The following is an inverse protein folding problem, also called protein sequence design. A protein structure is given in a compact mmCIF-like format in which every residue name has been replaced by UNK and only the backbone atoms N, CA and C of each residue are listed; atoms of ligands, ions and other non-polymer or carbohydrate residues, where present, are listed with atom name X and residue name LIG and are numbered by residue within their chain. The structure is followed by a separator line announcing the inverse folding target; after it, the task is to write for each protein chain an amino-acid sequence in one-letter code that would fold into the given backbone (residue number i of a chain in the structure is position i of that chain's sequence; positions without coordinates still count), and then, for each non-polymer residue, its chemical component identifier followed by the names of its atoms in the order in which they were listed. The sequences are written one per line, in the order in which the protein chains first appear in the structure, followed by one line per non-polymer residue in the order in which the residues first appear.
data_IF_110497094852
#
_entry.id   IF_110497094852
#
_cell.length_a   1.000
_cell.length_b   1.000
_cell.length_c   1.000
_cell.angle_alpha   90.00
_cell.angle_beta   90.00
_cell.angle_gamma   90.00
#
_symmetry.space_group_name_H-M   'P 1'
#
loop_
_entity.id
_entity.type
_entity.pdbx_description
1 polymer ?
#
# COMPACT_ATOMS: atom_id res chain seq x y z
N UNK A 1 -34.18 -16.02 4.61
CA UNK A 1 -32.72 -15.93 3.42
C UNK A 1 -32.88 -14.78 3.17
N UNK A 2 -31.74 -14.08 3.33
CA UNK A 2 -31.76 -12.76 3.44
C UNK A 2 -30.92 -12.13 2.14
N UNK A 3 -31.62 -12.65 1.28
CA UNK A 3 -30.92 -12.16 -0.48
C UNK A 3 -30.75 -11.20 -0.50
N UNK A 4 -29.70 -9.76 -0.50
CA UNK A 4 -30.58 -8.41 -0.68
C UNK A 4 -30.32 -8.02 -2.99
N UNK A 5 -31.30 -7.35 -3.33
CA UNK A 5 -31.70 -7.56 -4.35
C UNK A 5 -29.89 -6.82 -4.75
N UNK A 6 -29.59 -5.86 -4.36
CA UNK A 6 -28.60 -5.28 -4.95
C UNK A 6 -26.97 -5.89 -4.92
N UNK A 7 -26.54 -6.66 -4.70
CA UNK A 7 -25.82 -7.85 -4.63
C UNK A 7 -24.88 -7.44 -6.01
N UNK A 8 -25.33 -7.42 -6.88
CA UNK A 8 -25.02 -7.25 -8.29
C UNK A 8 -24.04 -6.05 -8.71
N UNK A 9 -24.66 -4.45 -7.62
CA UNK A 9 -24.31 -3.13 -8.29
C UNK A 9 -22.54 -2.73 -7.73
N UNK A 10 -21.89 -4.04 -7.03
CA UNK A 10 -20.52 -3.65 -6.71
C UNK A 10 -19.63 -3.50 -7.73
N UNK A 11 -20.01 -3.56 -9.04
CA UNK A 11 -19.60 -3.07 -10.79
C UNK A 11 -19.66 -1.50 -10.57
N UNK A 12 -20.65 -1.19 -10.22
CA UNK A 12 -20.99 0.36 -10.08
C UNK A 12 -19.87 1.19 -9.35
N UNK A 13 -19.85 0.30 -8.02
CA UNK A 13 -19.26 1.29 -6.86
C UNK A 13 -17.81 0.78 -7.18
N UNK A 14 -16.83 0.03 -7.60
CA UNK A 14 -15.57 -0.54 -7.84
C UNK A 14 -14.93 0.30 -7.87
N UNK A 15 -15.23 1.41 -8.80
CA UNK A 15 -14.17 2.12 -9.24
C UNK A 15 -14.06 4.01 -8.26
N UNK A 16 -14.81 3.75 -7.30
CA UNK A 16 -15.63 4.54 -6.64
C UNK A 16 -14.78 3.79 -5.26
N UNK A 17 -14.76 2.85 -4.84
CA UNK A 17 -13.91 2.21 -3.49
C UNK A 17 -12.65 2.53 -4.08
N UNK A 18 -11.74 1.81 -5.65
CA UNK A 18 -10.59 1.78 -5.53
C UNK A 18 -10.16 3.25 -5.39
N UNK A 19 -10.65 4.03 -5.83
CA UNK A 19 -10.54 5.68 -5.92
C UNK A 19 -10.43 6.35 -4.56
N UNK A 20 -11.35 6.01 -3.51
CA UNK A 20 -11.21 6.34 -2.25
C UNK A 20 -10.01 5.03 -1.26
N UNK A 21 -9.72 3.92 -1.81
CA UNK A 21 -8.81 3.27 -1.47
C UNK A 21 -7.61 3.74 -1.15
N UNK A 22 -7.27 4.22 -2.84
CA UNK A 22 -6.10 4.63 -3.48
C UNK A 22 -5.56 6.10 -2.37
N UNK A 23 -6.70 7.02 -2.28
CA UNK A 23 -6.56 8.22 -1.71
C UNK A 23 -6.73 8.45 -0.21
N UNK A 24 -7.21 7.24 0.20
CA UNK A 24 -7.10 7.70 1.85
C UNK A 24 -5.72 7.31 2.39
N UNK A 25 -5.73 8.28 3.68
CA UNK A 25 -4.57 8.49 4.47
C UNK A 25 -4.33 7.09 5.13
N UNK A 26 -3.60 5.79 4.59
CA UNK A 26 -3.14 4.78 5.35
C UNK A 26 -2.91 5.48 6.93
N UNK A 27 -3.19 5.03 8.03
CA UNK A 27 -3.56 5.31 9.75
C UNK A 27 -1.86 5.09 9.94
N UNK A 28 -0.76 4.11 9.18
CA UNK A 28 0.44 4.28 9.52
C UNK A 28 1.37 4.97 9.03
N UNK A 29 1.02 5.71 7.92
CA UNK A 29 2.10 6.79 6.87
C UNK A 29 1.77 7.93 7.22
N UNK A 30 0.42 8.23 7.21
CA UNK A 30 -0.18 9.47 6.61
C UNK A 30 0.29 10.30 5.44
N UNK A 31 0.00 9.22 4.72
CA UNK A 31 -0.13 9.93 3.36
C UNK A 31 -1.00 8.32 2.50
N UNK A 32 -1.49 9.21 1.63
CA UNK A 32 -2.25 8.05 0.71
C UNK A 32 -1.45 6.98 -0.50
N UNK A 33 -1.57 6.10 -0.57
CA UNK A 33 -1.20 4.67 -1.38
C UNK A 33 -0.86 5.83 -2.71
N UNK A 34 -2.04 6.58 -3.67
CA UNK A 34 -1.58 7.42 -4.63
C UNK A 34 -0.59 8.48 -4.66
N UNK A 35 -0.92 9.17 -3.20
CA UNK A 35 0.43 10.32 -3.38
C UNK A 35 1.91 9.36 -2.95
N UNK A 36 1.97 8.48 -2.25
CA UNK A 36 3.23 7.38 -1.93
C UNK A 36 3.54 7.22 -3.48
N UNK A 37 2.87 6.44 -4.60
CA UNK A 37 2.84 6.22 -5.95
C UNK A 37 3.28 7.30 -6.56
N UNK A 38 2.87 8.61 -6.93
CA UNK A 38 2.96 9.61 -7.86
C UNK A 38 3.18 11.16 -7.04
N UNK A 39 3.34 11.14 -5.31
CA UNK A 39 4.10 12.52 -5.42
C UNK A 39 3.05 13.74 -5.51
N UNK A 40 1.96 12.97 -5.18
CA UNK A 40 0.87 14.16 -5.48
C UNK A 40 -0.40 13.73 -4.82
N UNK A 41 -0.89 14.58 -3.65
CA UNK A 41 -2.40 14.26 -3.04
C UNK A 41 -3.09 14.46 -4.22
N UNK A 42 -4.20 13.93 -4.40
CA UNK A 42 -5.57 13.98 -5.71
C UNK A 42 -6.45 15.03 -4.76
N UNK A 43 -6.54 16.26 -5.07
CA UNK A 43 -7.75 17.00 -4.63
C UNK A 43 -8.82 16.53 -5.27
N UNK A 44 -9.90 16.70 -5.14
CA UNK A 44 -11.13 16.76 -5.93
C UNK A 44 -11.18 17.75 -6.99
N UNK A 45 -10.51 18.69 -7.06
CA UNK A 45 -10.47 19.91 -7.85
C UNK A 45 -10.05 19.74 -8.88
N UNK A 46 -10.66 18.35 -9.68
CA UNK A 46 -9.95 17.96 -11.03
C UNK A 46 -10.44 18.67 -12.25
N UNK A 47 -10.94 19.65 -12.08
CA UNK A 47 -11.03 20.90 -12.90
C UNK A 47 -10.24 21.69 -13.34
N UNK A 48 -8.62 22.28 -13.01
CA UNK A 48 -8.02 22.56 -13.40
C UNK A 48 -6.83 21.95 -13.41
N UNK A 49 -6.47 21.26 -14.28
CA UNK A 49 -5.19 20.48 -14.61
C UNK A 49 -4.70 21.41 -15.17
N UNK A 50 -3.46 22.61 -14.99
CA UNK A 50 -2.66 23.48 -15.19
C UNK A 50 -1.47 22.77 -15.68
N UNK A 51 -1.40 22.68 -17.18
CA UNK A 51 0.02 21.65 -17.95
C UNK A 51 1.37 22.09 -17.58
N UNK A 52 1.59 22.80 -16.56
CA UNK A 52 2.84 23.73 -16.71
C UNK A 52 3.40 23.64 -15.01
N UNK A 53 3.84 22.24 -14.91
CA UNK A 53 4.73 22.13 -13.99
C UNK A 53 6.09 21.60 -15.25
N UNK A 54 7.26 22.16 -14.84
CA UNK A 54 8.46 21.29 -15.71
C UNK A 54 8.73 19.87 -15.20
N UNK A 55 8.36 19.11 -15.80
CA UNK A 55 8.59 17.40 -15.72
C UNK A 55 9.67 17.18 -15.15
N UNK A 56 10.79 17.56 -15.23
CA UNK A 56 12.04 17.09 -14.33
C UNK A 56 11.94 17.77 -12.42
N UNK A 57 11.06 18.79 -12.15
CA UNK A 57 10.71 19.04 -11.13
C UNK A 57 9.70 17.39 -10.22
N UNK A 58 8.83 17.05 -11.23
CA UNK A 58 7.70 16.22 -11.03
C UNK A 58 8.90 15.17 -10.46
N UNK A 59 9.42 14.38 -11.46
CA UNK A 59 10.28 13.16 -11.83
C UNK A 59 10.92 13.21 -10.20
N UNK A 60 11.89 14.36 -9.66
CA UNK A 60 12.65 14.15 -9.04
C UNK A 60 11.64 14.45 -7.85
N UNK A 61 10.59 14.61 -7.58
CA UNK A 61 9.84 14.83 -5.89
C UNK A 61 9.39 13.62 -5.96
N UNK A 62 9.27 12.70 -6.98
CA UNK A 62 8.53 11.58 -7.23
C UNK A 62 9.51 10.18 -6.66
N UNK A 63 11.09 10.70 -7.19
CA UNK A 63 11.92 9.79 -6.65
C UNK A 63 12.41 9.94 -5.28
N UNK A 64 12.43 11.52 -4.61
CA UNK A 64 12.46 11.49 -3.53
C UNK A 64 11.16 10.58 -2.38
N UNK A 65 10.15 10.95 -2.79
CA UNK A 65 9.12 10.37 -2.51
C UNK A 65 9.09 8.70 -2.27
N UNK A 66 9.85 8.29 -3.67
CA UNK A 66 9.54 6.87 -3.99
C UNK A 66 10.93 5.91 -3.00
N UNK A 67 12.21 6.68 -2.49
CA UNK A 67 13.10 6.30 -1.89
C UNK A 67 12.64 6.71 0.06
N UNK A 68 12.28 7.50 0.01
CA UNK A 68 11.49 7.41 1.43
C UNK A 68 10.74 6.29 2.12
N UNK A 69 9.74 5.96 1.29
CA UNK A 69 9.34 5.28 1.34
C UNK A 69 9.56 3.44 1.46
N UNK A 70 10.60 3.43 0.53
CA UNK A 70 11.45 2.07 0.24
C UNK A 70 12.31 2.37 1.70
N UNK A 71 12.82 3.43 2.21
CA UNK A 71 13.36 2.93 3.43
C UNK A 71 12.67 2.56 4.45
N UNK A 72 11.92 3.42 4.50
CA UNK A 72 10.62 2.73 5.68
C UNK A 72 10.31 1.52 5.37
N UNK A 73 9.90 0.94 4.49
CA UNK A 73 9.53 -0.75 4.62
C UNK A 73 11.13 -1.49 4.78
N UNK A 74 11.98 -0.97 4.10
CA UNK A 74 13.04 -1.94 4.61
C UNK A 74 13.01 -2.04 5.99
N UNK A 75 12.96 -1.16 7.11
CA UNK A 75 12.80 -0.74 8.29
C UNK A 75 11.76 -1.19 8.68
N UNK A 76 10.57 -0.88 8.76
CA UNK A 76 9.41 -2.13 8.76
C UNK A 76 9.73 -3.74 8.69
N UNK A 77 10.01 -4.11 7.90
CA UNK A 77 10.21 -5.21 7.31
C UNK A 77 11.44 -6.03 8.47
N UNK A 78 12.97 -5.22 8.60
CA UNK A 78 13.66 -5.79 9.79
C UNK A 78 13.44 -5.64 11.31
N UNK A 79 12.46 -4.38 11.28
CA UNK A 79 11.82 -4.46 12.68
C UNK A 79 10.86 -5.48 12.85
N UNK A 80 9.79 -5.96 12.16
CA UNK A 80 9.11 -6.91 12.06
C UNK A 80 10.03 -8.19 12.21
N UNK A 81 10.61 -8.60 11.76
CA UNK A 81 11.55 -9.69 11.60
C UNK A 81 12.30 -9.60 13.03
N UNK A 82 12.90 -9.01 13.88
CA UNK A 82 13.53 -8.80 14.85
C UNK A 82 12.54 -8.88 15.81
N UNK A 83 11.19 -8.71 15.54
CA UNK A 83 10.57 -8.92 16.70
C UNK A 83 9.52 -10.46 17.07
N UNK A 84 9.50 -10.94 15.56
CA UNK A 84 8.86 -12.40 15.41
C UNK A 84 9.94 -13.60 15.81
N UNK A 85 11.19 -13.23 15.54
CA UNK A 85 12.35 -14.00 15.55
C UNK A 85 12.43 -14.64 16.98
N UNK A 86 12.30 -13.06 18.05
CA UNK A 86 12.32 -13.45 19.73
C UNK A 86 11.79 -14.85 19.75
N UNK A 87 10.50 -14.99 19.76
CA UNK A 87 9.68 -15.61 20.09
C UNK A 87 9.62 -16.99 18.69
N UNK A 88 10.25 -17.27 17.57
CA UNK A 88 10.22 -18.01 16.43
C UNK A 88 11.27 -19.05 17.17
N UNK A 89 10.09 -20.36 17.80
CA UNK A 89 10.91 -21.80 17.92
C UNK A 89 11.84 -22.63 16.62
N UNK A 90 12.87 -22.83 16.65
CA UNK A 90 14.02 -23.53 15.61
C UNK A 90 13.09 -24.12 15.21
N UNK A 91 13.04 -24.47 13.95
CA UNK A 91 12.43 -25.14 12.41
C UNK A 91 13.26 -27.20 12.90
N UNK A 92 12.70 -28.07 13.42
CA UNK A 92 13.30 -29.02 13.38
C UNK A 92 14.12 -29.46 11.86
N UNK A 93 15.22 -29.58 11.78
CA UNK A 93 15.67 -29.92 10.41
C UNK A 93 15.22 -31.49 10.11
N UNK A 94 14.14 -31.53 9.70
CA UNK A 94 13.17 -33.26 8.78
C UNK A 94 14.50 -34.01 7.96
N UNK A 95 14.90 -34.94 8.79
CA UNK A 95 15.04 -35.98 7.45
C UNK A 95 14.19 -36.35 7.13
N UNK A 96 14.48 -36.61 5.31
CA UNK A 96 13.48 -37.35 4.30
C UNK A 96 12.65 -38.77 4.81
N UNK A 97 11.68 -39.04 4.96
CA UNK A 97 11.11 -40.03 6.09
C UNK A 97 10.43 -39.76 7.17
N UNK A 98 10.63 -38.95 8.28
CA UNK A 98 10.39 -38.47 9.43
C UNK A 98 8.88 -38.21 9.17
N UNK A 99 7.67 -38.83 10.03
CA UNK A 99 6.51 -39.00 10.38
C UNK A 99 6.11 -38.01 11.59
N UNK A 100 5.52 -36.41 11.40
CA UNK A 100 4.83 -36.07 12.28
C UNK A 100 3.99 -36.77 13.31
N UNK A 101 4.61 -36.86 14.68
CA UNK A 101 3.56 -37.18 15.46
C UNK A 101 2.80 -36.45 15.92
#
# INVERSE_FOLDING_TARGET
MYLSYHQDDWKIWFPQAEFSYNNAEHSSKKHSPFSTIYGTETSFDLIHISQDTPSGKFSTKLQSVQNVVKIELEWEIKSFKKYTDRNRKITPEFQPGEKYE
#
